data_IF_426496579622
#
_entry.id   IF_426496579622
#
_cell.length_a   1.000
_cell.length_b   1.000
_cell.length_c   1.000
_cell.angle_alpha   90.00
_cell.angle_beta   90.00
_cell.angle_gamma   90.00
#
_symmetry.space_group_name_H-M   'P 1'
#
loop_
_entity.id
_entity.type
_entity.pdbx_description
1 polymer ?
#
# COMPACT_ATOMS: atom_id res chain seq x y z
N UNK A 1 19.17 -16.01 11.15
CA UNK A 1 20.19 -17.11 11.27
C UNK A 1 19.05 -18.50 10.50
N UNK A 2 18.81 -18.83 9.28
CA UNK A 2 17.91 -19.81 8.92
C UNK A 2 18.18 -21.60 9.72
N UNK A 3 17.15 -21.95 10.79
CA UNK A 3 17.83 -23.49 11.34
C UNK A 3 17.64 -24.38 10.62
N UNK A 4 16.49 -24.40 8.92
CA UNK A 4 16.18 -25.46 8.43
C UNK A 4 17.11 -25.50 7.24
N UNK A 5 17.71 -26.60 6.88
CA UNK A 5 18.69 -27.15 6.01
C UNK A 5 18.40 -28.18 5.49
N UNK A 6 18.13 -28.34 4.38
CA UNK A 6 18.10 -29.74 3.44
C UNK A 6 19.25 -30.53 3.32
N UNK A 7 19.41 -31.63 2.95
CA UNK A 7 20.22 -32.33 2.26
C UNK A 7 21.05 -31.98 1.16
N UNK A 8 20.72 -31.26 0.17
CA UNK A 8 21.26 -30.65 -0.43
C UNK A 8 22.42 -29.12 -0.15
N UNK A 9 22.22 -29.22 1.14
CA UNK A 9 22.82 -27.71 2.03
C UNK A 9 22.34 -25.94 1.92
N UNK A 10 20.97 -26.55 0.92
CA UNK A 10 20.71 -25.33 1.11
C UNK A 10 19.30 -24.65 2.40
N UNK A 11 19.82 -23.71 2.57
CA UNK A 11 19.05 -23.37 3.87
C UNK A 11 18.12 -22.53 3.75
N UNK A 12 16.60 -22.87 4.53
CA UNK A 12 15.42 -21.80 3.92
C UNK A 12 14.91 -21.75 4.98
N UNK A 13 13.65 -20.39 4.76
CA UNK A 13 12.99 -20.20 6.04
C UNK A 13 12.11 -21.04 6.15
N UNK A 14 11.65 -21.41 7.97
CA UNK A 14 10.75 -21.27 8.17
C UNK A 14 9.27 -20.68 7.99
N UNK A 15 8.52 -21.66 7.69
CA UNK A 15 7.30 -21.25 6.57
C UNK A 15 6.24 -21.07 8.08
N UNK A 16 6.34 -19.61 8.42
CA UNK A 16 5.63 -19.41 9.94
C UNK A 16 4.56 -18.33 9.24
N UNK A 17 3.06 -18.73 9.81
CA UNK A 17 1.49 -17.89 9.55
C UNK A 17 1.84 -16.35 10.23
N UNK A 18 2.93 -16.47 11.21
CA UNK A 18 2.72 -15.20 12.16
C UNK A 18 3.26 -13.97 11.42
N UNK A 19 4.39 -13.68 10.81
CA UNK A 19 5.42 -13.41 9.88
C UNK A 19 6.18 -13.92 8.94
N UNK A 20 6.30 -12.65 7.76
CA UNK A 20 6.79 -13.32 6.58
C UNK A 20 8.65 -13.11 6.39
N UNK A 21 8.80 -13.88 5.25
CA UNK A 21 10.48 -14.28 5.55
C UNK A 21 11.23 -12.80 5.19
N UNK A 22 10.15 -11.63 4.74
CA UNK A 22 11.32 -10.27 4.79
C UNK A 22 10.53 -9.37 5.15
N UNK A 23 9.20 -9.46 6.38
CA UNK A 23 8.61 -8.84 6.97
C UNK A 23 9.40 -7.50 7.91
N UNK A 24 9.34 -6.33 7.07
CA UNK A 24 10.37 -4.89 7.41
C UNK A 24 9.17 -4.17 9.04
N UNK A 25 7.35 -4.49 8.96
CA UNK A 25 7.01 -3.73 8.96
C UNK A 25 5.72 -4.87 9.89
N UNK A 26 5.22 -4.52 11.10
CA UNK A 26 4.23 -5.40 11.40
C UNK A 26 2.82 -5.52 10.51
N UNK A 27 1.84 -6.00 10.47
CA UNK A 27 0.62 -6.88 9.89
C UNK A 27 -0.10 -5.48 10.16
N UNK A 28 -0.19 -4.78 11.89
CA UNK A 28 -1.01 -3.51 11.75
C UNK A 28 -0.55 -2.25 11.40
N UNK A 29 1.16 -1.86 10.91
CA UNK A 29 1.38 -1.15 10.54
C UNK A 29 1.56 -0.95 9.48
N UNK A 30 1.36 -2.22 8.55
CA UNK A 30 1.15 -2.07 6.91
C UNK A 30 -0.68 -1.79 6.66
N UNK A 31 -1.42 -2.13 7.12
CA UNK A 31 -2.93 -1.74 7.36
C UNK A 31 -2.91 0.31 7.82
N UNK A 32 -1.92 0.45 8.98
CA UNK A 32 -2.32 1.91 8.99
C UNK A 32 -1.55 2.79 7.88
N UNK A 33 -0.34 2.38 7.43
CA UNK A 33 -0.34 3.06 5.94
C UNK A 33 -0.97 3.00 4.72
N UNK A 34 -1.65 1.91 4.66
CA UNK A 34 -2.64 2.15 3.45
C UNK A 34 -3.95 2.60 3.80
N UNK A 35 -4.23 2.66 4.84
CA UNK A 35 -5.73 3.91 4.92
C UNK A 35 -4.89 5.68 4.90
N UNK A 36 -4.05 5.47 5.80
CA UNK A 36 -3.59 6.90 5.42
C UNK A 36 -2.62 7.29 4.69
N UNK A 37 -2.53 6.48 3.25
CA UNK A 37 -2.39 6.97 1.93
C UNK A 37 -3.31 7.04 1.23
N UNK A 38 -4.50 7.00 1.46
CA UNK A 38 -5.97 7.32 1.27
C UNK A 38 -6.16 8.48 1.43
N UNK A 39 -6.39 8.74 2.95
CA UNK A 39 -7.07 9.50 3.65
C UNK A 39 -6.14 11.14 3.75
N UNK A 40 -4.83 10.93 3.46
CA UNK A 40 -3.76 11.64 3.64
C UNK A 40 -4.03 12.86 2.23
N UNK A 41 -3.85 14.28 2.76
CA UNK A 41 -4.24 15.09 1.83
C UNK A 41 -2.68 15.40 1.22
N UNK A 42 -1.43 14.73 1.53
CA UNK A 42 -0.47 13.95 0.15
C UNK A 42 0.84 13.34 1.02
N UNK A 43 1.17 12.99 0.33
CA UNK A 43 1.83 11.64 0.82
C UNK A 43 3.33 12.27 1.53
N UNK A 44 3.43 13.43 1.35
CA UNK A 44 4.09 14.09 2.45
C UNK A 44 3.79 13.64 3.91
N UNK A 45 2.97 14.46 4.11
CA UNK A 45 2.36 14.28 5.23
C UNK A 45 1.96 12.94 5.80
N UNK A 46 1.47 12.07 5.06
CA UNK A 46 1.62 10.66 5.37
C UNK A 46 2.70 9.93 5.84
N UNK A 47 4.13 9.84 5.23
CA UNK A 47 5.47 9.93 5.76
C UNK A 47 5.85 10.37 6.65
N UNK A 48 5.63 11.80 7.34
CA UNK A 48 5.88 12.05 8.09
C UNK A 48 5.52 11.99 9.44
N UNK A 49 4.46 11.75 9.66
CA UNK A 49 3.72 10.90 10.74
C UNK A 49 3.67 9.52 11.06
N UNK A 50 4.27 8.69 9.90
CA UNK A 50 4.19 7.35 9.84
C UNK A 50 5.83 6.87 10.20
N UNK A 51 6.83 7.86 10.09
CA UNK A 51 8.21 8.02 10.28
C UNK A 51 8.71 7.21 9.18
N UNK A 52 8.58 7.01 7.70
CA UNK A 52 8.66 6.25 6.81
C UNK A 52 9.14 7.17 5.23
N UNK A 53 10.25 6.75 4.80
CA UNK A 53 10.00 7.59 3.39
C UNK A 53 8.75 7.77 2.55
N UNK A 54 8.29 8.73 1.45
CA UNK A 54 7.24 8.97 0.74
C UNK A 54 7.15 7.83 -0.34
N UNK A 55 8.37 7.30 -0.33
CA UNK A 55 8.40 6.26 -1.56
C UNK A 55 7.82 4.92 -1.14
N UNK A 56 7.86 4.57 0.36
CA UNK A 56 8.02 3.23 0.80
C UNK A 56 6.21 3.46 0.93
N UNK A 57 5.59 4.52 1.65
CA UNK A 57 4.23 5.12 1.28
C UNK A 57 3.51 4.91 -0.16
N UNK A 58 4.09 5.40 -1.21
CA UNK A 58 3.79 5.38 -2.51
C UNK A 58 3.82 4.08 -2.96
N UNK A 59 4.84 2.78 -2.48
CA UNK A 59 4.80 1.37 -2.65
C UNK A 59 3.84 0.91 -2.07
N UNK A 60 3.27 1.27 -0.68
CA UNK A 60 2.16 0.52 -0.37
C UNK A 60 0.47 0.74 -1.00
N UNK A 61 0.13 2.20 -1.07
CA UNK A 61 -0.93 2.58 -1.89
C UNK A 61 -0.74 2.08 -3.64
N UNK A 62 0.22 1.78 -4.00
CA UNK A 62 0.23 1.48 -5.62
C UNK A 62 -0.15 -0.51 -4.99
N UNK A 63 0.22 -1.05 -3.84
CA UNK A 63 -0.47 -2.37 -3.43
C UNK A 63 -1.82 -2.47 -3.55
N UNK A 64 -2.58 -1.30 -2.76
CA UNK A 64 -3.77 -1.07 -2.83
C UNK A 64 -4.86 -0.80 -3.64
N UNK A 65 -4.41 -0.04 -4.30
CA UNK A 65 -4.94 0.54 -5.43
C UNK A 65 -5.19 -0.30 -6.90
N UNK A 66 -3.84 -1.07 -6.99
CA UNK A 66 -3.58 -2.95 -7.52
C UNK A 66 -5.00 -3.88 -7.27
N UNK A 67 -5.02 -3.65 -5.96
CA UNK A 67 -6.09 -4.63 -5.59
C UNK A 67 -7.51 -4.49 -5.66
N UNK A 68 -7.69 -3.03 -6.00
CA UNK A 68 -8.95 -2.54 -5.72
C UNK A 68 -9.24 -1.69 -7.96
N UNK A 69 -8.48 -1.75 -8.29
CA UNK A 69 -8.71 -1.49 -9.73
C UNK A 69 -8.69 -3.05 -10.40
N UNK A 70 -10.13 -3.32 -10.94
CA UNK A 70 -11.05 -4.27 -11.62
C UNK A 70 -10.12 -3.92 -12.87
N UNK A 71 -9.19 -5.05 -13.43
CA UNK A 71 -9.20 -5.42 -14.89
C UNK A 71 -10.13 -5.53 -15.85
N UNK A 72 -10.42 -5.27 -17.33
CA UNK A 72 -11.17 -5.85 -17.83
C UNK A 72 -12.60 -5.47 -17.70
N UNK A 73 -12.93 -4.04 -17.31
CA UNK A 73 -13.94 -3.15 -17.38
C UNK A 73 -14.64 -2.44 -18.26
N UNK A 74 -15.52 -3.09 -19.65
CA UNK A 74 -15.60 -2.09 -20.50
C UNK A 74 -16.72 -0.71 -20.05
N UNK A 75 -16.15 0.34 -20.37
CA UNK A 75 -17.06 1.47 -20.38
C UNK A 75 -18.24 1.05 -21.11
N UNK A 76 -19.42 1.48 -19.94
CA UNK A 76 -20.68 1.29 -20.55
C UNK A 76 -20.97 2.35 -21.77
N UNK A 77 -22.61 1.95 -22.58
CA UNK A 77 -22.77 2.57 -23.93
C UNK A 77 -23.09 4.51 -23.50
N UNK A 78 -23.17 4.92 -22.54
CA UNK A 78 -23.76 6.25 -22.12
C UNK A 78 -22.84 6.13 -20.48
N UNK A 79 -21.57 7.07 -20.73
CA UNK A 79 -21.24 7.31 -18.94
C UNK A 79 -21.61 9.11 -18.97
N UNK A 80 -21.43 9.46 -18.03
CA UNK A 80 -21.18 10.73 -17.40
C UNK A 80 -19.82 11.16 -17.11
N UNK A 81 -18.95 12.22 -17.61
CA UNK A 81 -17.68 12.59 -17.11
C UNK A 81 -17.62 13.88 -16.58
N UNK A 82 -17.51 14.40 -15.40
CA UNK A 82 -17.37 15.26 -14.65
C UNK A 82 -16.26 15.61 -14.34
N UNK A 83 -15.97 17.27 -14.40
CA UNK A 83 -14.80 17.60 -14.19
C UNK A 83 -15.04 18.53 -12.94
N UNK A 84 -13.89 17.78 -11.74
CA UNK A 84 -13.93 18.35 -9.93
C UNK A 84 -12.83 18.78 -10.01
N UNK A 85 -13.32 20.24 -10.30
CA UNK A 85 -11.69 21.35 -10.18
C UNK A 85 -11.29 21.61 -8.40
N UNK A 86 -11.88 20.72 -7.61
CA UNK A 86 -11.96 20.66 -6.29
C UNK A 86 -12.54 22.13 -5.08
N UNK A 87 -12.57 21.72 -4.20
CA UNK A 87 -13.20 22.63 -3.43
C UNK A 87 -12.26 24.10 -3.35
N UNK A 88 -12.83 24.90 -4.09
CA UNK A 88 -12.67 26.79 -3.82
C UNK A 88 -13.36 26.88 -2.11
N UNK A 89 -11.93 26.93 -1.53
CA UNK A 89 -12.16 27.33 0.04
C UNK A 89 -13.00 29.10 -0.37
N UNK A 90 -13.74 29.83 -1.45
CA UNK A 90 -13.82 30.44 -1.61
C UNK A 90 -14.83 31.27 -0.29
N UNK A 91 -13.98 32.09 0.55
CA UNK A 91 -15.10 32.76 1.59
C UNK A 91 -13.71 33.10 3.10
N UNK A 92 -13.04 33.82 2.49
CA UNK A 92 -12.35 34.69 4.00
C UNK A 92 -12.25 36.37 2.80
#
# INVERSE_FOLDING_TARGET
MSRYVCNCRKRFSENSPFVDKYQRYSKEWNHVVSIRAIKAKTFKEANEVLGTSTTTVIRRFKKVVKRQLVEGVCLSKATAIDEYKGHTDGGT
#
